data_IF_426624802372
#
_entry.id   IF_426624802372
#
_cell.length_a   1.000
_cell.length_b   1.000
_cell.length_c   1.000
_cell.angle_alpha   90.00
_cell.angle_beta   90.00
_cell.angle_gamma   90.00
#
_symmetry.space_group_name_H-M   'P 1'
#
loop_
_entity.id
_entity.type
_entity.pdbx_description
1 polymer ?
#
# COMPACT_ATOMS: atom_id res chain seq x y z
N UNK A 1 13.83 25.48 -24.66
CA UNK A 1 12.35 24.81 -24.95
C UNK A 1 12.87 23.68 -25.45
N UNK A 2 13.07 22.64 -24.19
CA UNK A 2 12.87 21.29 -24.41
C UNK A 2 11.37 21.10 -25.33
N UNK A 3 12.34 20.21 -26.13
CA UNK A 3 11.12 19.40 -27.17
C UNK A 3 10.32 18.45 -26.22
N UNK A 4 9.04 18.51 -25.80
CA UNK A 4 7.82 17.99 -25.37
C UNK A 4 7.69 16.89 -25.96
N UNK A 5 7.91 16.02 -24.85
CA UNK A 5 8.11 14.16 -25.57
C UNK A 5 6.38 13.96 -24.99
N UNK A 6 5.53 13.95 -26.26
CA UNK A 6 4.01 13.73 -26.29
C UNK A 6 3.61 12.07 -26.59
N UNK A 7 2.65 11.63 -26.20
CA UNK A 7 2.04 10.40 -26.06
C UNK A 7 1.81 10.14 -27.57
N UNK A 8 2.16 8.58 -28.11
CA UNK A 8 2.13 8.40 -28.99
C UNK A 8 0.57 8.47 -29.54
N UNK A 9 -0.47 8.11 -28.80
CA UNK A 9 -1.80 8.25 -29.36
C UNK A 9 -2.22 9.65 -29.64
N UNK A 10 -1.28 10.79 -29.06
CA UNK A 10 -1.90 11.98 -29.15
C UNK A 10 -1.23 12.27 -30.44
N UNK A 11 0.30 11.98 -30.38
CA UNK A 11 0.73 12.46 -31.73
C UNK A 11 -0.39 11.78 -33.39
N UNK A 12 -0.88 10.29 -32.93
CA UNK A 12 -1.62 9.80 -34.05
C UNK A 12 -2.93 10.84 -34.33
N UNK A 13 -3.33 11.27 -33.40
CA UNK A 13 -4.23 12.21 -33.91
C UNK A 13 -3.96 13.64 -34.23
N UNK A 14 -2.99 13.96 -33.97
CA UNK A 14 -2.34 15.63 -34.84
C UNK A 14 -1.98 14.81 -36.23
N UNK A 15 -2.09 13.40 -36.98
CA UNK A 15 -1.92 13.20 -38.09
C UNK A 15 -0.21 12.69 -38.14
N UNK A 16 0.61 12.90 -37.61
CA UNK A 16 2.02 12.70 -37.25
C UNK A 16 1.97 10.66 -37.87
N UNK A 17 3.68 10.87 -38.41
CA UNK A 17 3.70 9.71 -38.82
C UNK A 17 4.29 9.01 -37.45
N UNK A 18 3.53 8.03 -36.96
CA UNK A 18 3.83 7.28 -35.28
C UNK A 18 4.69 6.21 -35.22
N UNK A 19 4.43 5.33 -36.99
CA UNK A 19 5.70 4.79 -37.21
C UNK A 19 6.51 4.93 -37.40
N UNK A 20 7.44 5.68 -37.55
CA UNK A 20 8.41 6.79 -37.74
C UNK A 20 8.94 6.96 -36.27
N UNK A 21 7.59 7.41 -35.39
CA UNK A 21 8.22 8.20 -34.06
C UNK A 21 8.19 6.99 -32.65
N UNK A 22 7.62 5.89 -33.07
CA UNK A 22 7.79 4.52 -32.83
C UNK A 22 9.23 3.96 -33.11
N UNK A 23 10.10 3.75 -34.41
CA UNK A 23 11.18 3.37 -34.19
C UNK A 23 11.68 4.54 -33.64
N UNK A 24 12.03 5.64 -33.94
CA UNK A 24 12.83 6.65 -33.27
C UNK A 24 13.06 6.22 -31.72
N UNK A 25 11.91 5.97 -31.28
CA UNK A 25 11.90 5.60 -29.55
C UNK A 25 12.03 4.62 -29.20
N UNK A 26 11.90 3.32 -29.84
CA UNK A 26 12.55 1.97 -29.54
C UNK A 26 14.29 2.22 -30.01
N UNK A 27 14.66 2.77 -30.89
CA UNK A 27 16.61 2.88 -31.41
C UNK A 27 16.67 3.61 -30.36
N UNK A 28 15.53 5.09 -29.78
CA UNK A 28 16.71 5.69 -28.69
C UNK A 28 17.75 5.20 -27.01
N UNK A 29 18.60 5.67 -27.30
CA UNK A 29 19.33 4.78 -26.18
C UNK A 29 19.05 5.29 -24.83
N UNK A 30 18.01 5.67 -24.30
CA UNK A 30 17.67 5.99 -23.27
C UNK A 30 16.59 4.90 -22.81
N UNK A 31 16.26 4.37 -23.64
CA UNK A 31 14.92 3.48 -24.15
C UNK A 31 15.16 1.90 -23.11
N UNK A 32 14.40 1.49 -22.50
CA UNK A 32 14.69 0.06 -22.11
C UNK A 32 13.44 -0.48 -22.73
N UNK A 33 13.98 -1.57 -23.74
CA UNK A 33 13.26 -2.22 -24.20
C UNK A 33 12.50 -3.72 -23.24
N UNK A 34 11.65 -4.41 -22.78
CA UNK A 34 11.55 -5.77 -21.71
C UNK A 34 10.89 -6.83 -22.85
N UNK A 35 10.98 -7.66 -22.52
CA UNK A 35 10.68 -9.46 -23.19
C UNK A 35 9.32 -9.03 -22.92
N UNK A 36 8.57 -8.31 -21.78
CA UNK A 36 7.15 -8.31 -21.76
C UNK A 36 6.42 -8.14 -22.83
N UNK A 37 5.42 -8.71 -23.29
CA UNK A 37 4.95 -8.59 -24.43
C UNK A 37 3.16 -8.40 -24.38
N UNK A 38 2.46 -7.34 -24.95
CA UNK A 38 1.34 -7.13 -24.85
C UNK A 38 0.34 -7.79 -25.97
N UNK A 39 -0.65 -7.87 -26.22
CA UNK A 39 -1.47 -7.94 -27.47
C UNK A 39 -2.23 -6.59 -27.42
N UNK A 40 -2.39 -5.76 -27.67
CA UNK A 40 -3.30 -4.40 -28.33
C UNK A 40 -4.25 -4.83 -28.11
N UNK A 41 -5.24 -3.50 -27.48
CA UNK A 41 -6.54 -3.24 -27.42
C UNK A 41 -7.04 -2.33 -28.30
N UNK A 42 -8.26 -2.58 -29.31
CA UNK A 42 -8.82 -1.11 -30.08
C UNK A 42 -10.68 -1.39 -29.72
N UNK A 43 -11.42 -0.66 -29.22
CA UNK A 43 -12.73 -0.23 -29.38
C UNK A 43 -13.26 -1.38 -28.38
N UNK A 44 -12.51 -2.27 -26.93
CA UNK A 44 -12.76 -3.01 -26.47
C UNK A 44 -12.45 -4.21 -27.05
N UNK A 45 -11.88 -4.65 -27.77
CA UNK A 45 -11.47 -6.08 -28.35
C UNK A 45 -9.82 -6.26 -28.17
N UNK A 46 -9.75 -7.15 -27.62
CA UNK A 46 -8.25 -7.27 -27.82
C UNK A 46 -7.35 -7.89 -29.04
N UNK A 47 -6.72 -7.54 -30.13
CA UNK A 47 -5.72 -7.81 -30.84
C UNK A 47 -4.81 -8.75 -31.47
N UNK A 48 -5.38 -9.87 -31.38
CA UNK A 48 -4.76 -11.64 -31.21
C UNK A 48 -3.50 -11.65 -32.26
N UNK A 49 -3.51 -11.08 -32.95
CA UNK A 49 -2.51 -11.39 -34.04
C UNK A 49 -1.55 -10.20 -34.39
N UNK A 50 -1.54 -8.95 -33.04
CA UNK A 50 -0.31 -7.86 -32.72
C UNK A 50 -0.07 -8.55 -31.53
N UNK A 51 1.33 -7.78 -31.53
CA UNK A 51 2.02 -8.22 -30.29
C UNK A 51 2.96 -6.90 -30.45
N UNK A 52 3.31 -6.36 -29.08
CA UNK A 52 4.06 -5.52 -28.79
C UNK A 52 4.91 -5.58 -27.88
N UNK A 53 6.28 -5.66 -27.64
CA UNK A 53 7.09 -5.74 -26.25
C UNK A 53 6.92 -4.23 -25.68
N UNK A 54 6.69 -4.71 -24.27
CA UNK A 54 6.48 -2.97 -23.56
C UNK A 54 8.26 -1.85 -23.58
N UNK A 55 8.24 -1.18 -24.17
CA UNK A 55 9.24 -0.05 -24.12
C UNK A 55 8.99 0.80 -22.82
N UNK A 56 9.89 1.53 -22.14
CA UNK A 56 10.01 2.60 -21.49
C UNK A 56 11.05 3.57 -21.95
N UNK A 57 10.77 4.59 -22.50
CA UNK A 57 12.13 5.87 -22.71
C UNK A 57 11.82 6.52 -21.07
N UNK A 58 13.51 6.35 -20.96
CA UNK A 58 13.62 7.32 -19.49
C UNK A 58 13.69 8.90 -19.82
N UNK A 59 13.05 9.43 -19.10
CA UNK A 59 12.49 10.72 -19.83
C UNK A 59 13.56 11.80 -18.04
N UNK A 60 14.02 12.66 -18.15
CA UNK A 60 14.81 13.71 -17.34
C UNK A 60 13.93 13.62 -16.38
N UNK A 61 12.50 13.70 -16.57
CA UNK A 61 11.07 14.40 -15.38
C UNK A 61 11.38 12.89 -14.44
N UNK A 62 11.40 11.47 -15.42
CA UNK A 62 11.43 10.43 -14.49
C UNK A 62 12.82 10.10 -13.37
N UNK A 63 13.76 10.70 -13.77
CA UNK A 63 14.87 10.83 -13.06
C UNK A 63 14.83 11.85 -11.92
N UNK A 64 14.11 12.82 -11.96
CA UNK A 64 13.80 13.90 -11.00
C UNK A 64 12.80 13.68 -10.07
N UNK A 65 11.71 12.52 -10.48
CA UNK A 65 10.84 11.71 -9.84
C UNK A 65 11.72 10.88 -8.94
N UNK A 66 12.35 9.83 -9.84
CA UNK A 66 13.28 9.06 -8.37
C UNK A 66 13.89 9.72 -7.77
N UNK A 67 14.41 10.38 -7.60
CA UNK A 67 15.23 11.25 -6.83
C UNK A 67 14.62 11.69 -5.59
N UNK A 68 13.59 12.17 -6.03
CA UNK A 68 12.05 13.25 -5.36
C UNK A 68 12.06 12.07 -4.26
N UNK A 69 11.73 10.56 -4.51
CA UNK A 69 10.86 9.71 -4.00
C UNK A 69 11.45 9.26 -3.04
N UNK A 70 13.39 8.85 -3.62
CA UNK A 70 14.21 8.65 -2.17
C UNK A 70 14.45 9.68 -1.48
N UNK A 71 14.57 10.71 -1.89
CA UNK A 71 14.42 11.77 -0.63
C UNK A 71 13.54 12.12 0.18
N UNK A 72 12.46 11.88 -0.06
CA UNK A 72 10.99 12.01 0.79
C UNK A 72 10.94 11.31 1.46
N UNK A 73 11.41 9.64 1.30
CA UNK A 73 11.88 8.54 1.86
C UNK A 73 12.63 8.78 2.96
N UNK A 74 13.51 9.33 2.75
CA UNK A 74 14.61 9.44 3.61
C UNK A 74 13.66 10.50 4.83
N UNK A 75 13.28 11.11 4.20
CA UNK A 75 12.72 12.42 5.05
C UNK A 75 11.32 11.60 6.32
N UNK A 76 10.96 11.24 5.41
CA UNK A 76 10.18 10.16 6.04
C UNK A 76 10.41 9.21 7.12
N UNK A 77 11.69 8.38 7.54
CA UNK A 77 12.24 8.19 8.31
C UNK A 77 12.78 9.00 9.29
N UNK A 78 13.34 9.89 9.10
CA UNK A 78 13.78 11.28 9.67
C UNK A 78 13.15 12.04 10.44
N UNK A 79 11.80 12.02 9.79
CA UNK A 79 10.58 13.00 11.19
C UNK A 79 9.99 11.59 11.33
N UNK A 80 10.34 10.31 11.44
CA UNK A 80 9.64 9.47 12.26
C UNK A 80 10.34 9.12 13.53
N UNK A 81 12.03 9.32 13.10
CA UNK A 81 12.77 9.23 14.23
C UNK A 81 12.69 9.92 15.50
N UNK A 82 11.80 11.15 15.09
CA UNK A 82 11.72 12.04 16.19
C UNK A 82 10.48 11.79 17.15
N UNK A 83 9.55 10.48 16.63
CA UNK A 83 8.76 10.58 17.60
C UNK A 83 8.82 9.34 18.40
N UNK A 84 7.94 8.69 19.33
CA UNK A 84 8.16 7.71 20.70
C UNK A 84 7.49 6.78 19.60
N UNK A 85 8.02 5.62 19.98
CA UNK A 85 7.95 4.33 19.07
C UNK A 85 6.40 4.14 19.40
N UNK A 86 5.95 4.70 20.24
CA UNK A 86 4.46 4.08 20.70
C UNK A 86 3.78 4.97 19.58
N UNK A 87 3.91 6.03 19.72
CA UNK A 87 3.66 7.21 18.46
C UNK A 87 3.45 6.97 17.19
N UNK A 88 5.01 6.31 16.66
CA UNK A 88 5.02 6.10 14.95
C UNK A 88 3.92 4.92 14.74
N UNK A 89 4.00 3.43 15.80
CA UNK A 89 3.23 2.10 15.69
C UNK A 89 1.80 2.55 15.38
N UNK A 90 1.12 3.80 16.35
CA UNK A 90 -0.20 4.14 15.98
C UNK A 90 -0.44 4.60 14.81
N UNK A 91 0.47 5.69 13.93
CA UNK A 91 0.44 6.01 12.61
C UNK A 91 0.54 5.14 11.61
N UNK A 92 1.75 4.08 12.04
CA UNK A 92 1.94 3.25 11.08
C UNK A 92 0.32 2.68 11.13
N UNK A 93 -0.13 2.06 12.09
CA UNK A 93 -1.45 1.45 12.16
C UNK A 93 -2.76 2.10 11.40
N UNK A 94 -2.73 3.19 11.73
CA UNK A 94 -3.40 4.27 11.13
C UNK A 94 -3.88 4.26 9.09
N UNK A 95 -2.52 4.41 9.01
CA UNK A 95 -2.22 4.56 7.40
C UNK A 95 -2.39 3.10 6.78
N UNK A 96 -1.85 1.80 7.14
CA UNK A 96 -2.16 0.58 7.26
C UNK A 96 -3.73 0.19 7.09
N UNK A 97 -4.45 0.52 8.07
CA UNK A 97 -6.05 0.24 8.19
C UNK A 97 -6.67 1.56 6.97
N UNK A 98 -6.23 2.12 6.69
CA UNK A 98 -6.82 3.39 5.63
C UNK A 98 -6.08 2.77 4.46
N UNK A 99 -4.98 2.15 4.08
CA UNK A 99 -4.52 1.21 2.95
C UNK A 99 -5.90 0.39 2.49
N UNK A 100 -5.73 -0.67 3.74
CA UNK A 100 -6.53 -1.78 3.48
C UNK A 100 -8.12 -1.76 3.04
N UNK A 101 -8.19 -0.40 3.79
CA UNK A 101 -10.09 0.39 3.52
C UNK A 101 -9.81 0.32 2.33
N UNK A 102 -8.54 1.12 1.58
CA UNK A 102 -8.98 1.43 -0.02
C UNK A 102 -8.89 0.87 -0.76
N UNK A 103 -7.88 0.24 -0.41
CA UNK A 103 -7.21 -1.31 -1.76
C UNK A 103 -9.33 -1.88 -1.81
N UNK A 104 -9.63 -2.34 -0.66
CA UNK A 104 -11.20 -3.07 -0.52
C UNK A 104 -12.37 -2.32 -1.71
N UNK A 105 -12.24 -0.63 -0.79
CA UNK A 105 -13.14 0.06 -1.50
C UNK A 105 -13.20 0.38 -3.28
N UNK A 106 -11.94 0.06 -3.87
CA UNK A 106 -11.44 0.37 -4.93
C UNK A 106 -12.20 -0.80 -5.59
N UNK A 107 -11.79 -2.13 -5.21
CA UNK A 107 -12.49 -3.09 -5.86
C UNK A 107 -14.30 -3.26 -5.52
N UNK A 108 -14.85 -2.37 -4.84
CA UNK A 108 -16.51 -2.45 -4.59
C UNK A 108 -16.86 -3.18 -3.10
N UNK A 109 -15.42 -3.67 -2.26
CA UNK A 109 -15.55 -4.48 -1.02
C UNK A 109 -16.16 -3.45 0.09
N UNK A 110 -16.88 -3.84 0.33
CA UNK A 110 -17.65 -2.96 1.55
C UNK A 110 -16.74 -3.57 2.77
N UNK A 111 -16.05 -2.85 3.72
CA UNK A 111 -15.20 -2.51 4.65
C UNK A 111 -15.22 -1.72 5.89
N UNK A 112 -14.97 -2.23 7.51
CA UNK A 112 -15.47 -1.02 8.14
C UNK A 112 -13.85 -1.15 8.76
N UNK A 113 -13.62 0.56 8.98
CA UNK A 113 -12.03 0.72 8.59
C UNK A 113 -12.19 0.27 10.34
N UNK A 114 -12.36 0.52 11.09
CA UNK A 114 -12.65 0.33 12.81
C UNK A 114 -12.42 -1.43 13.03
N UNK A 115 -12.97 -2.32 11.98
CA UNK A 115 -12.81 -3.37 12.29
C UNK A 115 -11.11 -4.01 11.60
N UNK A 116 -11.00 -3.81 10.45
CA UNK A 116 -9.31 -3.09 10.07
C UNK A 116 -8.37 -3.20 11.50
N UNK A 117 -8.46 -2.15 11.89
CA UNK A 117 -7.82 -1.56 13.18
C UNK A 117 -7.48 -2.46 14.03
N UNK A 118 -9.12 -2.91 14.56
CA UNK A 118 -8.94 -3.86 15.79
C UNK A 118 -7.89 -5.06 15.29
N UNK A 119 -8.20 -5.37 14.08
CA UNK A 119 -7.43 -6.47 13.62
C UNK A 119 -6.02 -6.92 13.35
N UNK A 120 -5.58 -5.84 12.98
CA UNK A 120 -4.61 -5.16 13.23
C UNK A 120 -3.65 -5.48 14.35
N UNK A 121 -4.20 -5.10 15.25
CA UNK A 121 -3.70 -5.06 16.97
C UNK A 121 -3.97 -6.69 17.42
N UNK A 122 -4.87 -7.49 16.99
CA UNK A 122 -4.90 -8.48 17.72
C UNK A 122 -3.88 -9.36 17.22
N UNK A 123 -2.64 -10.10 17.53
CA UNK A 123 -1.86 -11.16 17.64
C UNK A 123 -2.55 -12.85 17.86
N UNK A 124 -3.90 -12.88 18.43
CA UNK A 124 -4.00 -13.61 18.85
C UNK A 124 -5.52 -13.76 17.60
N UNK A 125 -5.30 -15.49 17.18
CA UNK A 125 -6.51 -15.82 16.41
C UNK A 125 -7.67 -16.52 17.33
N UNK A 126 -8.22 -15.67 18.07
CA UNK A 126 -9.35 -15.90 19.00
C UNK A 126 -10.06 -15.56 18.52
N UNK A 127 -10.95 -16.69 17.72
CA UNK A 127 -12.64 -16.32 17.55
C UNK A 127 -13.69 -15.47 17.75
N UNK A 128 -13.61 -14.17 16.96
CA UNK A 128 -14.46 -13.43 16.43
C UNK A 128 -14.87 -13.97 15.08
N UNK A 129 -15.78 -13.84 14.65
CA UNK A 129 -16.34 -14.00 13.71
C UNK A 129 -15.29 -13.69 12.57
N UNK A 130 -15.21 -14.59 11.63
CA UNK A 130 -14.21 -14.42 10.38
C UNK A 130 -14.72 -12.80 9.83
N UNK A 131 -13.40 -12.07 9.58
CA UNK A 131 -12.87 -11.36 8.91
C UNK A 131 -12.96 -11.87 7.51
N UNK A 132 -13.40 -11.12 7.03
CA UNK A 132 -12.74 -11.67 5.39
C UNK A 132 -11.54 -11.30 4.73
N UNK A 133 -11.10 -10.55 5.50
CA UNK A 133 -9.83 -10.23 5.16
C UNK A 133 -8.46 -10.55 5.82
N UNK A 134 -8.86 -11.65 6.88
CA UNK A 134 -7.72 -12.01 7.78
C UNK A 134 -6.35 -12.57 6.96
N UNK A 135 -6.17 -13.13 5.80
CA UNK A 135 -5.20 -12.97 4.49
C UNK A 135 -4.38 -11.80 4.41
N UNK A 136 -5.68 -11.31 3.81
CA UNK A 136 -4.76 -10.09 3.57
C UNK A 136 -4.24 -8.82 4.54
N UNK A 137 -4.89 -8.71 6.01
CA UNK A 137 -4.21 -8.51 7.35
C UNK A 137 -3.24 -8.70 7.31
N UNK A 138 -2.81 -10.39 7.31
CA UNK A 138 -1.56 -10.91 7.49
C UNK A 138 -0.35 -10.67 6.73
N UNK A 139 -0.26 -10.55 5.44
CA UNK A 139 0.39 -10.29 4.46
C UNK A 139 0.83 -8.95 4.96
N UNK A 140 -0.33 -7.81 4.60
CA UNK A 140 0.20 -6.69 5.43
C UNK A 140 1.04 -6.14 6.49
N UNK A 141 1.07 -6.98 7.70
CA UNK A 141 1.56 -7.18 8.77
C UNK A 141 2.86 -8.05 8.88
N UNK A 142 3.08 -8.74 7.51
CA UNK A 142 4.59 -9.52 7.54
C UNK A 142 5.23 -8.29 6.84
N UNK A 143 4.94 -6.97 6.01
CA UNK A 143 5.43 -5.90 5.45
C UNK A 143 5.66 -5.18 6.64
N UNK A 144 4.52 -4.79 7.45
CA UNK A 144 5.35 -3.77 8.81
C UNK A 144 6.56 -4.62 9.78
N UNK A 145 6.22 -5.52 9.65
CA UNK A 145 7.37 -6.30 10.88
C UNK A 145 8.53 -6.47 10.17
N UNK A 146 8.57 -6.22 8.82
CA UNK A 146 9.95 -6.86 7.58
C UNK A 146 10.00 -8.26 7.51
N UNK A 147 8.80 -9.01 7.70
CA UNK A 147 9.13 -10.17 8.18
C UNK A 147 8.95 -10.57 6.25
N UNK A 148 10.05 -10.77 5.40
CA UNK A 148 9.94 -11.31 4.30
C UNK A 148 10.50 -12.90 3.61
N UNK A 149 10.26 -13.57 4.47
CA UNK A 149 10.79 -15.01 4.14
C UNK A 149 9.76 -16.12 3.46
N UNK A 150 8.69 -15.42 3.22
CA UNK A 150 7.68 -16.26 2.00
C UNK A 150 7.75 -15.07 0.82
N UNK A 151 8.33 -14.21 0.71
CA UNK A 151 8.35 -13.43 -0.15
C UNK A 151 9.82 -12.66 -1.26
N UNK A 152 10.48 -13.28 0.12
CA UNK A 152 11.92 -13.05 -0.47
C UNK A 152 12.72 -13.11 -1.70
N UNK A 153 11.97 -14.07 -2.28
CA UNK A 153 12.22 -14.89 -3.58
C UNK A 153 10.98 -15.89 -4.12
N UNK A 154 9.95 -14.29 -4.94
CA UNK A 154 9.64 -15.30 -6.12
C UNK A 154 9.93 -15.53 -7.15
N UNK A 155 10.07 -16.49 -7.70
CA UNK A 155 11.00 -17.01 -8.06
C UNK A 155 10.31 -17.99 -9.21
N UNK A 156 9.08 -19.15 -8.74
CA UNK A 156 8.26 -20.06 -9.66
C UNK A 156 6.89 -19.52 -9.41
N UNK A 157 6.05 -20.13 -10.49
CA UNK A 157 4.61 -20.01 -10.69
C UNK A 157 4.37 -20.25 -8.96
N UNK A 158 4.76 -21.64 -8.12
CA UNK A 158 4.69 -22.18 -7.12
C UNK A 158 4.65 -21.47 -5.90
N UNK A 159 5.14 -20.63 -5.74
CA UNK A 159 5.63 -19.33 -4.84
C UNK A 159 4.83 -18.14 -5.13
N UNK A 160 4.54 -17.94 -6.32
CA UNK A 160 3.60 -16.79 -6.95
C UNK A 160 2.13 -17.44 -6.30
N UNK A 161 1.86 -18.45 -6.28
CA UNK A 161 0.49 -19.09 -6.45
C UNK A 161 -0.25 -19.06 -4.88
N UNK A 162 1.34 -19.40 -3.92
CA UNK A 162 0.99 -19.64 -2.69
C UNK A 162 0.94 -18.31 -1.84
N UNK A 163 1.37 -17.34 -2.21
CA UNK A 163 1.54 -15.71 -1.89
C UNK A 163 -0.25 -15.93 -1.73
N UNK A 164 -0.39 -15.83 -3.65
CA UNK A 164 -2.22 -15.39 -3.24
C UNK A 164 -3.35 -16.50 -2.46
N UNK A 165 -2.92 -17.77 -2.86
CA UNK A 165 -3.72 -18.57 -1.64
C UNK A 165 -3.37 -17.45 -0.08
N UNK A 166 -2.63 -17.78 0.22
CA UNK A 166 -2.62 -17.29 1.47
C UNK A 166 -3.07 -15.71 1.97
N UNK A 167 -3.01 -15.35 0.73
CA UNK A 167 -3.94 -13.44 0.82
C UNK A 167 -5.04 -13.88 0.78
N UNK A 168 -5.84 -14.53 0.21
CA UNK A 168 -7.68 -14.94 -0.13
C UNK A 168 -7.65 -15.93 0.38
N UNK A 169 -7.29 -16.73 1.75
CA UNK A 169 -7.90 -17.95 2.24
C UNK A 169 -8.98 -17.65 2.78
N UNK A 170 -9.65 -16.36 3.14
CA UNK A 170 -10.98 -16.08 3.63
C UNK A 170 -12.02 -15.91 2.26
N UNK A 171 -11.74 -15.90 1.36
CA UNK A 171 -12.01 -15.97 0.12
C UNK A 171 -12.20 -16.90 -0.62
N UNK A 172 -11.82 -18.29 -0.16
CA UNK A 172 -11.52 -19.43 -0.97
C UNK A 172 -13.28 -19.92 -1.41
N UNK A 173 -14.14 -19.85 0.18
CA UNK A 173 -15.38 -20.40 -0.26
C UNK A 173 -16.56 -19.47 -0.75
N UNK A 174 -15.68 -18.58 -1.31
CA UNK A 174 -16.77 -17.74 -2.72
C UNK A 174 -16.00 -18.29 -3.69
N UNK A 175 -17.02 -18.52 -4.43
CA UNK A 175 -16.83 -19.56 -5.91
C UNK A 175 -15.91 -18.53 -6.78
N UNK A 176 -16.42 -17.36 -6.89
CA UNK A 176 -15.07 -16.63 -7.92
C UNK A 176 -13.64 -16.87 -7.62
N UNK A 177 -12.95 -16.98 -6.25
CA UNK A 177 -11.73 -17.09 -5.73
C UNK A 177 -11.44 -18.76 -6.47
N UNK A 178 -12.18 -19.68 -6.16
CA UNK A 178 -11.40 -20.38 -5.85
C UNK A 178 -10.67 -20.81 -8.11
N UNK A 179 -9.77 -21.31 -7.94
CA UNK A 179 -9.47 -21.33 -8.99
C UNK A 179 -9.76 -23.07 -10.13
N UNK A 180 -9.70 -23.17 -11.33
CA UNK A 180 -9.80 -24.34 -11.82
C UNK A 180 -8.64 -25.07 -12.81
N UNK A 181 -7.81 -24.17 -12.75
CA UNK A 181 -6.63 -24.68 -13.17
C UNK A 181 -5.62 -25.66 -12.10
N UNK A 182 -4.36 -25.67 -12.57
CA UNK A 182 -3.20 -25.75 -11.15
C UNK A 182 -2.87 -24.59 -10.72
N UNK A 183 -2.54 -23.60 -11.49
CA UNK A 183 -1.88 -22.28 -10.65
C UNK A 183 -2.89 -21.18 -10.99
N UNK A 184 -3.75 -21.29 -12.13
CA UNK A 184 -4.47 -19.61 -12.91
C UNK A 184 -5.65 -20.33 -13.35
N UNK A 185 -6.55 -19.27 -13.91
CA UNK A 185 -7.83 -19.59 -14.26
C UNK A 185 -8.09 -20.04 -15.61
N UNK A 186 -8.74 -20.90 -16.26
CA UNK A 186 -8.58 -21.60 -17.58
C UNK A 186 -9.44 -20.64 -18.09
N UNK A 187 -10.61 -19.83 -17.83
CA UNK A 187 -11.44 -19.05 -18.66
C UNK A 187 -10.96 -17.67 -18.87
N UNK A 188 -11.61 -16.71 -19.85
CA UNK A 188 -11.09 -15.39 -19.57
C UNK A 188 -11.89 -14.57 -18.98
N UNK A 189 -10.99 -13.90 -18.02
CA UNK A 189 -11.62 -12.50 -17.50
C UNK A 189 -11.73 -11.05 -18.03
N UNK A 190 -13.24 -10.31 -17.82
CA UNK A 190 -13.00 -8.93 -18.44
C UNK A 190 -13.28 -7.89 -17.33
N UNK A 191 -12.13 -6.98 -17.76
CA UNK A 191 -12.74 -5.79 -16.60
C UNK A 191 -13.72 -4.88 -17.51
N UNK A 192 -14.56 -4.40 -16.53
CA UNK A 192 -15.94 -3.87 -17.18
C UNK A 192 -15.78 -2.58 -16.57
N UNK A 193 -15.84 -1.20 -17.16
CA UNK A 193 -16.05 0.11 -16.43
C UNK A 193 -17.88 0.26 -16.24
N UNK A 194 -18.17 0.99 -15.26
CA UNK A 194 -19.71 1.48 -15.05
C UNK A 194 -20.49 1.85 -15.82
N UNK A 195 -20.39 2.07 -17.13
CA UNK A 195 -21.10 2.00 -18.65
C UNK A 195 -20.95 0.91 -18.87
N UNK A 196 -21.20 -0.06 -18.72
CA UNK A 196 -21.11 -1.42 -19.70
C UNK A 196 -19.98 -1.91 -20.38
N UNK A 197 -18.90 -0.96 -20.47
CA UNK A 197 -17.56 -0.97 -21.60
C UNK A 197 -16.65 -2.09 -20.91
N UNK A 198 -15.85 -3.29 -22.06
CA UNK A 198 -15.28 -3.81 -21.47
C UNK A 198 -14.07 -2.73 -22.30
N UNK A 199 -13.06 -2.66 -20.91
CA UNK A 199 -11.78 -1.66 -21.03
C UNK A 199 -10.33 -2.29 -20.90
N UNK A 200 -11.04 -3.69 -20.46
CA UNK A 200 -9.36 -4.59 -20.13
C UNK A 200 -9.89 -6.49 -20.48
N UNK A 201 -9.15 -7.17 -21.36
CA UNK A 201 -9.47 -8.32 -21.29
C UNK A 201 -8.16 -9.46 -21.09
N UNK A 202 -8.29 -9.92 -20.12
CA UNK A 202 -7.15 -10.49 -19.46
C UNK A 202 -6.98 -11.33 -20.31
N UNK A 203 -5.45 -11.99 -20.19
CA UNK A 203 -4.91 -13.42 -20.92
C UNK A 203 -5.18 -14.41 -21.04
N UNK A 204 -5.96 -15.12 -22.09
CA UNK A 204 -6.58 -16.18 -21.83
C UNK A 204 -5.89 -17.48 -22.22
N UNK A 205 -6.31 -18.67 -21.45
CA UNK A 205 -5.99 -20.00 -21.56
C UNK A 205 -4.63 -19.85 -20.45
N UNK A 206 -4.75 -21.23 -19.77
CA UNK A 206 -3.91 -21.21 -18.18
C UNK A 206 -2.23 -21.37 -18.78
N UNK A 207 -2.22 -22.52 -19.62
CA UNK A 207 -0.40 -22.12 -20.26
C UNK A 207 -0.05 -20.69 -20.51
N UNK A 208 -0.44 -19.95 -21.26
CA UNK A 208 -0.57 -18.61 -21.68
C UNK A 208 -0.24 -17.39 -20.46
N UNK A 209 -1.02 -17.79 -19.48
CA UNK A 209 -1.05 -16.75 -18.38
C UNK A 209 0.20 -17.62 -17.49
N UNK A 210 0.61 -18.88 -17.76
CA UNK A 210 1.79 -19.70 -16.63
C UNK A 210 3.32 -19.08 -17.33
N UNK A 211 3.51 -18.83 -18.89
CA UNK A 211 4.66 -18.58 -19.52
C UNK A 211 4.74 -17.03 -19.58
N UNK A 212 3.35 -16.14 -19.41
CA UNK A 212 3.46 -14.78 -19.14
C UNK A 212 3.82 -14.04 -17.65
N UNK A 213 3.48 -15.24 -16.22
CA UNK A 213 3.99 -15.04 -15.14
C UNK A 213 5.36 -15.66 -14.90
N UNK A 214 5.89 -16.32 -15.56
CA UNK A 214 7.09 -16.44 -15.36
C UNK A 214 7.94 -15.78 -16.67
N UNK A 215 7.44 -14.56 -17.31
CA UNK A 215 8.30 -13.82 -17.85
C UNK A 215 8.56 -12.87 -17.03
N UNK A 216 7.51 -12.29 -16.18
CA UNK A 216 7.08 -11.36 -15.57
C UNK A 216 7.84 -11.49 -14.09
N UNK A 217 7.71 -12.52 -13.61
CA UNK A 217 8.70 -13.18 -12.48
C UNK A 217 10.25 -13.29 -12.78
N UNK A 218 10.81 -13.49 -13.83
CA UNK A 218 12.13 -12.99 -14.79
C UNK A 218 12.36 -11.45 -14.54
N UNK A 219 11.37 -10.84 -14.99
CA UNK A 219 11.68 -9.55 -15.25
C UNK A 219 11.83 -9.03 -13.42
N UNK A 220 11.00 -9.22 -12.78
CA UNK A 220 10.93 -8.81 -11.59
C UNK A 220 12.25 -8.83 -10.52
N UNK A 221 13.10 -10.12 -10.92
CA UNK A 221 14.33 -10.39 -10.65
C UNK A 221 15.68 -9.86 -11.12
N UNK A 222 15.32 -8.72 -12.41
CA UNK A 222 16.37 -8.21 -12.95
C UNK A 222 17.22 -7.23 -12.04
N UNK A 223 18.52 -7.21 -12.16
CA UNK A 223 19.24 -6.24 -10.81
C UNK A 223 19.48 -4.40 -11.80
N UNK A 224 19.75 -4.95 -12.30
CA UNK A 224 19.93 -3.74 -13.40
C UNK A 224 19.17 -2.47 -13.81
N UNK A 225 18.28 -2.30 -13.06
CA UNK A 225 16.59 -1.78 -14.05
C UNK A 225 16.44 -1.32 -12.56
N UNK A 226 16.54 -0.10 -12.58
CA UNK A 226 15.88 0.91 -11.42
C UNK A 226 14.61 0.56 -10.75
N UNK A 227 14.82 0.08 -9.43
CA UNK A 227 13.45 -0.86 -8.62
C UNK A 227 11.94 0.28 -8.98
N UNK A 228 11.93 1.36 -9.03
CA UNK A 228 11.08 2.20 -8.95
C UNK A 228 9.68 1.82 -10.45
N UNK A 229 10.89 2.15 -11.57
CA UNK A 229 10.79 1.91 -13.17
C UNK A 229 9.92 0.08 -13.01
N UNK A 230 10.90 -0.77 -12.65
CA UNK A 230 10.63 -1.97 -12.31
C UNK A 230 9.42 -2.56 -12.08
N UNK A 231 9.02 -1.75 -10.57
CA UNK A 231 7.74 -1.78 -9.85
C UNK A 231 6.59 -1.15 -10.80
N UNK A 232 6.91 -0.58 -11.13
CA UNK A 232 5.86 0.34 -12.23
C UNK A 232 5.10 -0.54 -13.20
N UNK A 233 6.36 -1.18 -13.81
CA UNK A 233 6.27 -2.03 -15.20
C UNK A 233 5.91 -3.46 -14.82
N UNK A 234 6.32 -4.13 -13.66
CA UNK A 234 5.71 -5.55 -12.73
C UNK A 234 4.07 -5.20 -12.62
N UNK A 235 3.64 -4.26 -12.09
CA UNK A 235 2.27 -3.76 -11.77
C UNK A 235 1.91 -3.26 -12.94
N UNK A 236 2.27 -2.93 -14.02
CA UNK A 236 1.21 -2.77 -15.09
C UNK A 236 1.00 -4.28 -15.72
N UNK A 237 2.18 -5.17 -15.73
CA UNK A 237 1.97 -6.65 -16.38
C UNK A 237 1.55 -7.12 -15.70
N UNK A 238 1.47 -7.56 -14.63
CA UNK A 238 0.43 -8.60 -13.71
C UNK A 238 -1.01 -7.90 -14.11
N UNK A 239 -1.31 -6.79 -13.98
CA UNK A 239 -2.75 -6.38 -13.95
C UNK A 239 -3.35 -6.93 -15.79
N UNK A 240 -2.68 -6.61 -16.55
CA UNK A 240 -2.59 -7.01 -17.95
C UNK A 240 -2.60 -8.26 -17.86
N UNK A 241 -2.17 -9.66 -17.41
CA UNK A 241 -2.12 -10.71 -17.70
C UNK A 241 -3.48 -11.22 -17.16
N UNK A 242 -3.87 -10.42 -15.58
CA UNK A 242 -4.90 -10.27 -15.08
C UNK A 242 -5.44 -11.88 -14.85
N UNK A 243 -4.29 -13.11 -13.99
CA UNK A 243 -4.72 -13.90 -14.05
C UNK A 243 -5.12 -15.10 -13.07
N UNK A 244 -5.76 -14.13 -12.35
CA UNK A 244 -6.88 -14.72 -11.92
C UNK A 244 -8.74 -14.49 -11.62
N UNK A 245 -9.76 -15.28 -11.26
CA UNK A 245 -10.86 -14.92 -11.23
C UNK A 245 -11.15 -13.36 -10.70
N UNK A 246 -10.76 -13.66 -9.67
CA UNK A 246 -11.03 -12.31 -8.48
C UNK A 246 -9.92 -12.27 -7.48
N UNK A 247 -9.38 -10.66 -7.06
CA UNK A 247 -8.67 -10.47 -6.12
C UNK A 247 -7.18 -9.41 -7.15
N UNK A 248 -7.58 -9.64 -8.37
CA UNK A 248 -6.18 -9.40 -9.14
C UNK A 248 -5.74 -7.70 -8.74
N UNK A 249 -6.43 -6.91 -8.86
CA UNK A 249 -6.57 -5.63 -8.39
C UNK A 249 -5.44 -5.24 -6.62
N UNK A 250 -6.01 -6.56 -5.97
CA UNK A 250 -5.66 -6.06 -4.67
C UNK A 250 -4.21 -6.98 -4.40
N UNK A 251 -4.57 -7.87 -5.25
CA UNK A 251 -2.60 -9.20 -5.19
C UNK A 251 -1.88 -7.59 -5.82
N UNK A 252 -2.42 -7.08 -7.09
CA UNK A 252 -1.44 -6.36 -7.63
C UNK A 252 -0.54 -5.21 -7.25
N UNK A 253 -1.24 -4.20 -6.59
CA UNK A 253 -1.46 -3.30 -5.14
C UNK A 253 -0.52 -3.99 -4.01
N UNK A 254 -0.60 -5.12 -3.82
CA UNK A 254 0.03 -5.60 -2.56
C UNK A 254 1.88 -5.90 -3.12
N UNK A 255 1.81 -6.55 -4.44
CA UNK A 255 2.91 -6.58 -4.62
C UNK A 255 3.91 -5.51 -4.66
N UNK A 256 3.04 -4.19 -5.69
CA UNK A 256 3.71 -2.88 -5.53
C UNK A 256 3.94 -2.40 -4.07
N UNK A 257 3.57 -2.64 -2.92
CA UNK A 257 3.57 -2.02 -1.60
C UNK A 257 4.19 -3.11 -0.83
N UNK A 258 4.72 -4.03 -0.92
CA UNK A 258 5.96 -5.01 -0.94
C UNK A 258 7.27 -4.44 -1.16
N UNK A 259 7.03 -3.99 -2.51
CA UNK A 259 8.31 -4.28 -3.36
C UNK A 259 8.77 -2.61 -3.39
N UNK A 260 7.84 -1.74 -2.86
CA UNK A 260 8.28 -0.23 -2.00
C UNK A 260 8.68 -0.50 -0.43
N UNK A 261 8.16 -1.40 0.33
CA UNK A 261 8.66 -1.72 1.22
C UNK A 261 10.21 -2.45 1.67
N UNK A 262 10.42 -3.16 0.68
CA UNK A 262 11.56 -3.93 0.90
C UNK A 262 12.89 -2.80 -0.06
N UNK A 263 12.30 -1.85 -0.59
CA UNK A 263 13.22 -0.27 -1.22
C UNK A 263 13.63 0.60 -0.35
N UNK A 264 12.24 1.17 0.34
CA UNK A 264 11.80 2.31 0.54
C UNK A 264 11.55 2.52 2.08
N UNK A 265 10.67 2.30 2.76
CA UNK A 265 10.05 1.95 4.00
C UNK A 265 8.76 2.06 4.04
N UNK A 266 8.15 1.40 5.01
CA UNK A 266 6.82 1.02 5.19
C UNK A 266 5.82 2.24 5.16
N UNK A 267 6.00 3.25 5.49
CA UNK A 267 4.49 4.58 5.60
C UNK A 267 4.78 4.51 4.22
N UNK A 268 5.90 4.85 3.06
CA UNK A 268 5.49 5.14 1.75
C UNK A 268 4.96 3.25 0.96
N UNK A 269 4.93 2.21 1.44
CA UNK A 269 4.43 0.96 0.83
C UNK A 269 2.67 1.21 1.10
N UNK A 270 2.27 1.73 2.25
CA UNK A 270 1.40 1.57 2.79
C UNK A 270 0.54 2.92 2.12
N UNK A 271 0.91 3.68 1.43
CA UNK A 271 -0.14 4.83 0.69
C UNK A 271 -0.26 4.31 -0.38
N UNK A 272 0.04 3.39 -1.09
CA UNK A 272 -0.50 2.83 -2.78
C UNK A 272 -1.77 3.56 -2.79
N UNK A 273 -2.92 2.19 -2.32
CA UNK A 273 -4.15 1.92 -2.71
C UNK A 273 -4.57 3.95 -2.09
N UNK A 274 -4.18 4.34 -1.38
CA UNK A 274 -4.95 5.15 -0.78
C UNK A 274 -4.38 6.66 -1.93
N UNK A 275 -3.31 6.72 -2.35
CA UNK A 275 -3.10 7.59 -3.39
C UNK A 275 -3.31 7.40 -4.74
N UNK A 276 -3.67 6.17 -4.79
CA UNK A 276 -4.18 5.64 -6.15
C UNK A 276 -5.69 6.08 -5.90
N UNK A 277 -6.53 5.89 -4.48
CA UNK A 277 -7.92 6.26 -4.50
C UNK A 277 -8.20 7.94 -5.26
N UNK A 278 -7.36 8.80 -5.31
CA UNK A 278 -7.46 9.99 -5.33
C UNK A 278 -7.72 10.51 -6.38
N UNK A 279 -6.58 9.77 -7.32
CA UNK A 279 -6.78 10.11 -8.85
C UNK A 279 -7.03 8.16 -9.69
N UNK A 280 -7.87 7.71 -9.13
CA UNK A 280 -8.33 6.48 -9.88
C UNK A 280 -8.62 6.83 -11.04
N UNK A 281 -9.38 7.73 -11.55
CA UNK A 281 -9.59 8.14 -13.23
C UNK A 281 -8.62 7.69 -13.75
N UNK A 282 -7.35 8.68 -13.82
CA UNK A 282 -6.40 8.53 -13.94
C UNK A 282 -5.27 7.21 -14.14
N UNK A 283 -5.60 6.38 -13.11
CA UNK A 283 -4.59 5.32 -12.97
C UNK A 283 -5.49 4.27 -14.04
N UNK A 284 -6.82 4.34 -13.84
CA UNK A 284 -7.65 3.05 -14.92
C UNK A 284 -7.44 3.83 -16.20
N UNK A 285 -7.49 5.02 -16.24
CA UNK A 285 -7.02 5.58 -17.51
C UNK A 285 -5.56 5.12 -18.59
N UNK A 286 -4.23 5.26 -17.33
CA UNK A 286 -3.34 4.99 -18.08
C UNK A 286 -2.92 3.51 -18.20
N UNK A 287 -3.85 2.38 -17.72
CA UNK A 287 -4.04 0.73 -18.32
C UNK A 287 -4.10 0.86 -19.80
N UNK A 288 -5.56 1.42 -19.72
CA UNK A 288 -6.20 1.80 -21.21
C UNK A 288 -5.25 2.03 -22.13
N UNK A 289 -4.31 3.55 -22.25
CA UNK A 289 -3.73 3.73 -23.04
C UNK A 289 -2.29 3.02 -23.26
N UNK A 290 -1.73 2.35 -22.76
CA UNK A 290 -0.46 1.31 -22.77
C UNK A 290 -1.29 0.30 -23.92
N UNK A 291 -2.00 -0.48 -23.69
CA UNK A 291 -2.99 -1.22 -24.23
C UNK A 291 -3.60 -0.72 -25.66
N UNK A 292 -3.87 0.59 -25.83
CA UNK A 292 -4.13 0.99 -26.98
C UNK A 292 -2.89 0.45 -28.28
N UNK A 293 -3.32 -0.14 -29.37
CA UNK A 293 -3.27 -0.25 -30.50
C UNK A 293 -2.25 0.66 -31.30
N UNK A 294 -2.88 1.75 -30.97
CA UNK A 294 -1.76 3.33 -31.83
C UNK A 294 -0.53 3.79 -30.33
N UNK A 295 -0.64 3.09 -29.31
CA UNK A 295 0.01 3.37 -28.50
C UNK A 295 1.97 2.57 -28.55
N UNK A 296 1.41 1.06 -29.46
CA UNK A 296 2.75 0.22 -29.60
C UNK A 296 3.09 -0.72 -28.47
N UNK A 297 2.79 -0.67 -26.93
CA UNK A 297 3.28 -1.09 -25.87
C UNK A 297 4.04 0.00 -25.17
N UNK A 298 3.80 1.30 -25.43
CA UNK A 298 4.94 2.36 -24.87
C UNK A 298 4.24 2.26 -23.05
N UNK A 299 5.16 2.00 -22.12
CA UNK A 299 5.05 2.34 -20.84
C UNK A 299 5.07 3.53 -20.14
N UNK A 300 5.81 4.58 -20.62
CA UNK A 300 6.67 5.44 -20.09
C UNK A 300 5.88 6.02 -19.69
N UNK A 301 4.19 7.04 -19.84
CA UNK A 301 3.44 7.49 -19.06
C UNK A 301 2.95 6.68 -18.37
N UNK A 302 2.54 5.52 -18.09
CA UNK A 302 1.81 4.55 -17.12
C UNK A 302 3.32 4.64 -15.96
N UNK A 303 4.46 4.33 -16.09
CA UNK A 303 5.31 5.14 -15.66
C UNK A 303 5.38 6.10 -14.65
N UNK A 304 5.42 6.99 -15.68
CA UNK A 304 5.04 8.46 -15.01
C UNK A 304 4.11 9.07 -13.89
N UNK A 305 2.95 8.21 -13.91
CA UNK A 305 1.96 7.92 -13.07
C UNK A 305 1.93 7.38 -12.06
N UNK A 306 2.77 6.09 -11.82
CA UNK A 306 3.03 5.52 -10.62
C UNK A 306 3.65 6.14 -9.60
N UNK A 307 4.84 6.88 -10.64
CA UNK A 307 6.03 7.50 -9.96
C UNK A 307 5.37 9.10 -9.01
N UNK A 308 4.69 9.45 -9.79
CA UNK A 308 3.71 10.68 -9.08
C UNK A 308 2.87 10.46 -8.17
N UNK A 309 2.00 8.79 -7.94
CA UNK A 309 1.22 8.88 -7.36
C UNK A 309 2.07 8.07 -5.71
N UNK A 310 3.15 7.37 -6.11
CA UNK A 310 3.80 7.68 -5.35
C UNK A 310 4.10 8.90 -4.27
N UNK A 311 4.78 9.69 -5.10
CA UNK A 311 5.70 10.62 -4.51
C UNK A 311 4.70 11.63 -3.53
N UNK A 312 2.78 11.74 -4.35
CA UNK A 312 1.99 12.72 -4.16
C UNK A 312 1.67 11.77 -2.47
N UNK A 313 1.84 10.52 -2.21
CA UNK A 313 1.72 9.75 -0.99
C UNK A 313 2.75 10.20 -0.20
N UNK A 314 4.18 10.17 -0.43
CA UNK A 314 5.05 10.80 0.30
C UNK A 314 4.73 11.73 1.15
N UNK A 315 4.57 12.52 0.14
CA UNK A 315 4.27 14.10 0.62
C UNK A 315 2.94 14.14 1.38
N UNK A 316 1.85 13.41 1.56
CA UNK A 316 0.87 13.59 2.15
C UNK A 316 1.56 12.87 3.53
N UNK A 317 2.06 11.57 3.54
CA UNK A 317 2.25 11.57 5.13
C UNK A 317 4.19 12.19 5.72
N UNK A 318 4.51 13.40 4.86
CA UNK A 318 5.26 14.16 5.28
C UNK A 318 4.86 15.36 6.31
N UNK A 319 3.07 15.45 5.35
CA UNK A 319 2.44 16.57 6.39
C UNK A 319 1.88 15.99 7.44
N UNK A 320 1.24 14.95 7.53
CA UNK A 320 1.17 14.14 8.85
C UNK A 320 1.90 13.91 9.92
N UNK A 321 3.11 13.45 9.62
CA UNK A 321 4.20 12.95 10.39
C UNK A 321 4.63 14.15 11.23
N UNK A 322 4.81 15.32 10.12
CA UNK A 322 5.35 17.00 10.88
C UNK A 322 4.00 17.41 11.83
N UNK A 323 2.84 17.39 11.22
CA UNK A 323 2.04 17.76 12.11
C UNK A 323 1.64 16.93 13.39
N UNK A 324 1.92 15.41 13.49
CA UNK A 324 1.88 14.88 14.55
C UNK A 324 3.46 15.39 15.43
N UNK A 325 4.69 15.30 14.82
CA UNK A 325 5.40 16.14 15.48
C UNK A 325 5.45 17.49 15.94
N UNK A 326 4.26 18.23 15.92
CA UNK A 326 3.95 19.58 16.43
C UNK A 326 2.78 19.36 17.75
N UNK A 327 1.58 18.44 17.34
CA UNK A 327 0.83 18.10 17.98
C UNK A 327 1.57 17.35 19.59
N UNK A 328 2.14 16.42 19.35
CA UNK A 328 3.24 15.68 20.18
C UNK A 328 3.65 16.67 21.32
N UNK A 329 4.74 17.54 20.59
CA UNK A 329 5.75 18.38 21.57
C UNK A 329 4.53 19.18 22.36
N UNK A 330 3.42 19.79 21.54
CA UNK A 330 3.03 20.85 22.31
C UNK A 330 1.91 20.21 23.55
N UNK A 331 1.53 19.06 23.30
CA UNK A 331 0.59 18.30 24.37
C UNK A 331 1.61 17.70 25.42
N UNK A 332 2.48 17.26 24.91
CA UNK A 332 3.99 17.21 25.99
C UNK A 332 4.23 18.32 27.33
N UNK A 333 4.58 19.40 26.87
CA UNK A 333 4.91 20.65 27.05
C UNK A 333 3.81 20.94 28.59
N UNK A 334 2.47 20.59 28.01
CA UNK A 334 1.32 21.03 28.65
C UNK A 334 0.74 20.08 29.90
N UNK A 335 1.43 18.91 29.51
CA UNK A 335 1.09 17.53 30.27
C UNK A 335 2.29 18.03 31.19
N UNK A 336 3.63 18.45 31.18
CA UNK A 336 4.44 18.60 32.02
C UNK A 336 4.60 19.34 32.88
N UNK A 337 3.73 20.48 32.46
CA UNK A 337 3.63 21.85 33.06
C UNK A 337 2.16 21.12 34.66
N UNK A 338 1.24 20.76 33.97
CA UNK A 338 0.69 19.85 35.12
C UNK A 338 0.84 18.67 35.87
N UNK A 339 1.62 18.13 35.64
CA UNK A 339 2.45 17.14 36.46
C UNK A 339 3.20 17.27 37.00
N UNK A 340 3.59 18.31 37.39
CA UNK A 340 5.38 18.71 38.25
C UNK A 340 5.07 18.09 39.58
N UNK A 341 4.33 18.04 39.79
CA UNK A 341 3.86 17.49 41.63
C UNK A 341 4.14 16.05 41.21
N UNK A 342 3.57 15.36 40.44
CA UNK A 342 3.54 14.16 40.56
C UNK A 342 4.68 13.29 40.46
N UNK A 343 5.19 11.82 40.64
CA UNK A 343 5.98 11.05 40.93
C UNK A 343 6.65 10.68 38.88
N UNK A 344 7.92 10.23 39.23
CA UNK A 344 8.09 9.85 37.56
C UNK A 344 7.58 8.97 37.01
N UNK A 345 6.98 7.75 38.16
CA UNK A 345 6.35 6.89 37.34
C UNK A 345 4.94 6.89 37.42
N UNK A 346 4.09 7.79 37.64
CA UNK A 346 3.19 8.79 37.55
C UNK A 346 3.06 9.39 35.76
N UNK A 347 4.66 9.72 35.80
CA UNK A 347 4.42 11.07 34.61
C UNK A 347 4.55 10.08 33.39
N UNK A 348 5.63 8.81 33.57
CA UNK A 348 5.58 7.98 32.68
C UNK A 348 4.28 7.50 31.77
N UNK A 349 3.68 7.14 32.89
CA UNK A 349 2.17 6.73 33.00
C UNK A 349 1.32 7.63 31.94
N UNK A 350 1.36 8.56 32.43
CA UNK A 350 0.33 9.76 31.75
C UNK A 350 0.78 10.17 30.11
N UNK A 351 2.00 10.03 30.08
CA UNK A 351 2.61 10.14 29.05
C UNK A 351 2.49 9.27 27.72
N UNK A 352 2.18 7.77 28.43
CA UNK A 352 1.50 6.94 27.21
C UNK A 352 0.08 6.91 27.14
N UNK A 353 -0.92 7.24 27.74
CA UNK A 353 -2.18 7.68 28.22
C UNK A 353 -2.47 9.00 26.86
N UNK A 354 -1.74 10.25 26.97
CA UNK A 354 -1.19 10.95 26.70
C UNK A 354 -0.82 10.53 25.10
N UNK A 355 -0.14 9.99 24.58
CA UNK A 355 0.15 9.54 23.67
C UNK A 355 -0.85 8.23 22.64
N UNK A 356 -1.45 7.21 23.36
CA UNK A 356 -2.36 6.82 23.12
C UNK A 356 -3.83 7.41 22.54
N UNK A 357 -4.26 8.44 23.42
CA UNK A 357 -5.21 9.77 23.49
C UNK A 357 -5.21 10.45 21.85
N UNK A 358 -3.67 10.52 21.74
CA UNK A 358 -3.70 11.66 20.32
C UNK A 358 -3.20 11.26 19.26
N UNK A 359 -2.77 9.86 19.59
CA UNK A 359 -2.68 8.93 18.01
C UNK A 359 -3.93 8.12 17.70
N UNK A 360 -4.34 7.17 18.82
CA UNK A 360 -5.12 5.88 18.20
C UNK A 360 -6.45 6.10 18.20
N UNK A 361 -7.10 6.20 17.36
CA UNK A 361 -8.58 7.32 16.43
C UNK A 361 -9.77 5.77 16.75
N UNK A 362 -9.16 4.52 17.57
CA UNK A 362 -10.62 3.46 17.27
C UNK A 362 -10.55 2.88 18.84
N UNK A 363 -9.37 2.89 20.17
CA UNK A 363 -9.28 2.00 20.87
C UNK A 363 -9.08 2.90 22.35
N UNK A 364 -9.24 2.60 23.49
CA UNK A 364 -8.64 3.38 24.30
C UNK A 364 -7.65 1.82 25.12
N UNK A 365 -6.60 2.80 25.78
CA UNK A 365 -5.58 1.74 25.96
C UNK A 365 -6.13 1.31 27.18
N UNK A 366 -5.17 -0.20 27.52
CA UNK A 366 -6.20 -0.94 28.98
C UNK A 366 -4.32 -1.29 29.39
N UNK A 367 -4.67 -1.54 30.93
CA UNK A 367 -3.67 -1.80 31.31
C UNK A 367 -3.13 -2.58 31.72
N UNK A 368 -3.42 -3.76 30.55
CA UNK A 368 -2.79 -5.00 30.04
C UNK A 368 -1.67 -4.47 29.22
N UNK A 369 -1.65 -3.81 28.11
CA UNK A 369 -1.17 -3.45 26.57
C UNK A 369 -0.22 -2.12 27.97
N UNK A 370 -0.78 -1.57 28.60
CA UNK A 370 0.37 -0.50 29.46
C UNK A 370 1.47 -1.23 29.73
N UNK A 371 1.04 -2.46 30.84
CA UNK A 371 2.01 -3.25 31.18
C UNK A 371 3.26 -3.91 30.48
N UNK A 372 2.61 -4.70 29.26
CA UNK A 372 3.63 -4.73 28.00
C UNK A 372 4.15 -3.80 27.72
N UNK A 373 4.20 -2.15 27.46
CA UNK A 373 4.41 -1.00 27.01
C UNK A 373 5.96 -0.45 28.26
N UNK A 374 5.43 -0.56 29.09
CA UNK A 374 6.13 -0.30 29.96
C UNK A 374 7.37 -1.25 30.25
N UNK A 375 7.44 -2.63 30.36
CA UNK A 375 7.97 -3.91 30.33
C UNK A 375 8.89 -4.24 31.87
N UNK A 376 8.89 -2.59 32.49
CA UNK A 376 9.36 -3.03 33.82
C UNK A 376 9.04 -3.08 35.08
N UNK A 377 7.51 -2.88 35.01
CA UNK A 377 6.28 -3.10 36.29
C UNK A 377 5.48 -3.98 35.80
N UNK A 378 5.27 -4.69 37.37
CA UNK A 378 4.06 -5.68 37.14
C UNK A 378 2.80 -5.09 36.82
N UNK A 379 1.51 -5.73 36.17
CA UNK A 379 0.21 -5.30 36.34
C UNK A 379 -0.44 -4.55 37.34
N UNK A 380 0.32 -5.21 38.65
CA UNK A 380 -0.49 -5.03 40.00
C UNK A 380 -0.12 -3.47 40.63
N UNK A 381 1.47 -3.21 39.89
CA UNK A 381 2.06 -2.06 39.89
C UNK A 381 1.39 -1.56 39.36
N UNK A 382 1.06 -1.58 37.95
CA UNK A 382 0.14 -0.06 36.81
C UNK A 382 -1.19 -0.33 37.34
N UNK A 383 -1.88 -0.81 37.59
CA UNK A 383 -2.87 -0.73 38.41
C UNK A 383 -3.04 0.26 39.63
N UNK A 384 -2.29 -0.12 40.55
CA UNK A 384 -2.03 1.20 41.68
C UNK A 384 -1.67 2.38 41.02
N UNK A 385 -0.71 2.47 40.35
CA UNK A 385 -0.76 3.57 40.25
C UNK A 385 -1.62 4.24 39.21
N UNK A 386 -2.57 3.64 38.11
CA UNK A 386 -3.88 4.08 37.73
C UNK A 386 -4.77 4.53 38.49
N UNK A 387 -4.87 3.95 39.73
CA UNK A 387 -5.97 4.23 40.75
C UNK A 387 -5.53 5.36 41.26
N UNK A 388 -4.20 5.74 41.52
CA UNK A 388 -3.67 7.09 42.24
C UNK A 388 -3.97 7.82 41.46
N UNK A 389 -3.49 7.53 39.88
CA UNK A 389 -3.82 8.79 39.02
C UNK A 389 -5.39 9.30 38.99
N UNK A 390 -6.25 7.89 38.97
CA UNK A 390 -7.86 8.58 38.93
C UNK A 390 -8.33 9.44 40.03
N UNK A 391 -7.40 9.21 41.47
CA UNK A 391 -8.13 9.36 43.08
C UNK A 391 -7.83 10.98 42.39
N UNK A 392 -6.21 11.78 42.01
CA UNK A 392 -5.72 12.57 41.38
C UNK A 392 -6.42 13.20 40.64
N UNK A 393 -7.25 12.47 39.96
CA UNK A 393 -8.48 13.50 38.71
C UNK A 393 -7.56 13.33 37.55
N UNK A 394 -6.57 12.70 37.05
CA UNK A 394 -6.11 12.50 36.02
C UNK A 394 -6.36 11.13 34.83
N UNK A 395 -6.98 10.25 35.25
CA UNK A 395 -7.13 9.85 34.89
C UNK A 395 -8.99 9.39 35.01
N UNK A 396 -9.39 8.93 34.26
CA UNK A 396 -11.17 8.49 34.62
C UNK A 396 -11.43 6.76 33.98
N UNK A 397 -11.37 5.93 34.91
CA UNK A 397 -11.92 4.94 34.71
C UNK A 397 -13.02 4.40 33.39
N UNK A 398 -12.87 3.92 32.53
CA UNK A 398 -13.83 3.57 31.59
C UNK A 398 -14.60 2.25 31.27
N UNK A 399 -13.26 0.81 31.56
CA UNK A 399 -14.14 -0.55 31.43
C UNK A 399 -13.08 -1.24 32.52
N UNK A 400 -13.70 -2.00 33.35
CA UNK A 400 -13.40 -2.83 34.44
C UNK A 400 -13.14 -4.09 34.00
N UNK A 401 -13.02 -4.67 32.81
CA UNK A 401 -12.79 -5.94 32.09
C UNK A 401 -12.01 -5.96 30.58
N UNK A 402 -11.35 -5.62 30.13
CA UNK A 402 -10.02 -5.52 30.72
C UNK A 402 -10.31 -4.28 31.61
N UNK A 403 -9.15 -3.77 32.26
CA UNK A 403 -9.30 -2.67 33.04
C UNK A 403 -8.77 -1.63 32.48
N UNK A 404 -9.31 -0.47 31.87
CA UNK A 404 -8.90 0.87 30.98
C UNK A 404 -9.81 1.90 31.60
N UNK A 405 -8.51 2.89 31.23
CA UNK A 405 -8.77 4.28 31.56
C UNK A 405 -8.89 5.32 30.69
N UNK A 406 -9.03 6.31 30.35
CA UNK A 406 -9.06 7.65 29.46
C UNK A 406 -7.98 8.57 30.25
N UNK A 407 -7.62 10.01 29.68
CA UNK A 407 -7.29 11.19 29.81
C UNK A 407 -8.70 11.76 30.57
N UNK A 408 -8.11 12.26 31.45
CA UNK A 408 -9.58 13.25 32.28
C UNK A 408 -9.67 14.62 31.40
N UNK A 409 -10.79 15.04 31.72
CA UNK A 409 -10.79 16.51 31.24
C UNK A 409 -9.77 17.34 31.46
N UNK A 410 -9.63 17.37 32.63
CA UNK A 410 -8.23 17.95 33.25
C UNK A 410 -7.16 18.64 32.17
N UNK A 411 -6.66 17.28 31.88
CA UNK A 411 -5.57 17.25 30.57
C UNK A 411 -5.99 17.44 28.94
N UNK A 412 -7.46 17.09 29.06
CA UNK A 412 -7.82 16.67 27.64
C UNK A 412 -8.37 18.16 27.12
N UNK A 413 -8.84 19.36 28.11
CA UNK A 413 -9.37 20.37 27.79
C UNK A 413 -8.47 21.55 27.68
N UNK A 414 -6.93 20.70 27.39
CA UNK A 414 -5.71 22.28 27.36
C UNK A 414 -4.91 21.68 26.87
N UNK A 415 -5.13 20.46 25.82
CA UNK A 415 -5.02 20.32 24.65
C UNK A 415 -5.31 19.92 23.39
#
# INVERSE_FOLDING_TARGET
MLNKYEKLIKLYYKKKNIDEEYIKRIENPATLITELKINPMKKGNKILDKEYSLFYVNLLGHTLLQEKILQNSNKISYISNKLPQIVIKEIIMKILSNELYKTNKIEGIETVKSEIHSSLKDDRTSNKKSNKLDGIIKKYKDIMENNFEDTEHIDSLSSFRKIYDEMFEDFEKSGNYKLDGKYFRKDIVKVINGLGNTIHIGVNGEEVIEKNIEDLIQFMNIKDIPFLIKASISHFFFEYIHPFYDGNGRFGRYLLSLYLARKLDNLTAFSVSYSISRNLDDYYKSFVEVEDVTNYGEITFFVENILKTIKNGQEMIIELLNDSVMRFKHSMEILDELTKELSEKENIILQIYLQNYLFNDFEELTNVELTSIIGDLTQQTINKYTQELEKKEYLVQIKQRPLTYALSEKITEKI
#
